data_IF_890159564363
#
_entry.id   IF_890159564363
#
_cell.length_a   1.000
_cell.length_b   1.000
_cell.length_c   1.000
_cell.angle_alpha   90.00
_cell.angle_beta   90.00
_cell.angle_gamma   90.00
#
_symmetry.space_group_name_H-M   'P 1'
#
loop_
_entity.id
_entity.type
_entity.pdbx_description
1 polymer ?
#
# COMPACT_ATOMS: atom_id res chain seq x y z
N UNK A 1 -51.64 2.40 -59.60
CA UNK A 1 -51.31 2.83 -58.06
C UNK A 1 -51.92 2.46 -57.21
N UNK A 2 -51.64 1.16 -56.46
CA UNK A 2 -51.71 0.43 -55.48
C UNK A 2 -50.42 0.72 -53.55
N UNK A 3 -51.57 1.61 -53.32
CA UNK A 3 -50.84 2.13 -52.07
C UNK A 3 -50.83 0.80 -51.03
N UNK A 4 -49.63 0.87 -50.43
CA UNK A 4 -49.08 -0.06 -49.05
C UNK A 4 -49.37 0.16 -47.97
N UNK A 5 -50.28 0.26 -47.18
CA UNK A 5 -50.00 0.93 -45.82
C UNK A 5 -49.29 0.03 -44.85
N UNK A 6 -48.01 0.66 -44.14
CA UNK A 6 -47.60 -0.20 -43.18
C UNK A 6 -48.02 0.56 -41.88
N UNK A 7 -48.37 -0.70 -40.57
CA UNK A 7 -48.71 -0.24 -39.81
C UNK A 7 -47.10 -0.10 -38.80
N UNK A 8 -47.84 1.67 -38.22
CA UNK A 8 -46.86 1.90 -37.18
C UNK A 8 -46.83 0.98 -35.88
N UNK A 9 -45.89 0.27 -35.60
CA UNK A 9 -45.38 -0.11 -34.38
C UNK A 9 -44.90 0.85 -33.34
N UNK A 10 -45.94 1.14 -31.86
CA UNK A 10 -45.41 2.10 -31.28
C UNK A 10 -44.34 1.33 -30.53
N UNK A 11 -43.10 1.43 -30.51
CA UNK A 11 -42.05 0.90 -29.45
C UNK A 11 -42.64 1.61 -28.04
N UNK A 12 -43.52 0.96 -27.45
CA UNK A 12 -42.92 1.49 -25.55
C UNK A 12 -41.97 1.12 -25.03
N UNK A 13 -41.12 2.34 -24.92
CA UNK A 13 -39.90 2.11 -24.25
C UNK A 13 -39.71 2.07 -22.65
N UNK A 14 -39.95 1.28 -21.73
CA UNK A 14 -40.29 0.56 -20.62
C UNK A 14 -39.24 1.25 -19.55
N UNK A 15 -39.20 2.50 -19.51
CA UNK A 15 -37.77 2.49 -18.79
C UNK A 15 -38.01 2.05 -17.82
N UNK A 16 -37.13 0.89 -17.54
CA UNK A 16 -36.65 0.39 -16.14
C UNK A 16 -36.23 1.68 -15.12
N UNK A 17 -36.35 2.14 -14.26
CA UNK A 17 -35.21 2.64 -13.58
C UNK A 17 -33.84 1.82 -12.78
N UNK A 18 -32.84 2.10 -13.37
CA UNK A 18 -31.91 1.57 -12.60
C UNK A 18 -32.31 1.06 -11.02
N UNK A 19 -31.55 -0.21 -10.66
CA UNK A 19 -32.25 -0.39 -9.77
C UNK A 19 -30.75 0.43 -8.70
N UNK A 20 -31.80 1.38 -7.68
CA UNK A 20 -31.22 1.69 -6.80
C UNK A 20 -29.79 1.47 -6.23
N UNK A 21 -29.41 2.42 -6.21
CA UNK A 21 -27.31 1.99 -6.07
C UNK A 21 -27.31 1.90 -4.59
N UNK A 22 -27.65 0.46 -4.43
CA UNK A 22 -27.50 0.21 -2.80
C UNK A 22 -26.41 1.52 -2.55
N UNK A 23 -26.76 2.39 -1.39
CA UNK A 23 -26.06 3.10 -0.87
C UNK A 23 -24.57 2.45 -0.20
N UNK A 24 -23.48 3.38 -0.34
CA UNK A 24 -22.43 2.33 0.05
C UNK A 24 -22.51 3.19 1.81
N UNK A 25 -22.08 1.61 2.63
CA UNK A 25 -21.90 1.49 3.85
C UNK A 25 -20.86 1.97 4.52
N UNK A 26 -20.47 1.92 5.64
CA UNK A 26 -19.38 2.06 6.41
C UNK A 26 -19.69 1.35 7.57
N UNK A 27 -19.06 0.26 8.27
CA UNK A 27 -18.87 -0.07 9.63
C UNK A 27 -17.43 0.58 10.37
N UNK A 28 -17.84 1.07 11.63
CA UNK A 28 -16.51 1.23 12.39
C UNK A 28 -15.65 -0.14 13.31
N UNK A 29 -14.53 0.31 12.44
CA UNK A 29 -13.57 -0.44 13.43
C UNK A 29 -13.15 -0.33 14.52
N UNK A 30 -13.71 -0.58 15.77
CA UNK A 30 -13.55 -0.36 17.45
C UNK A 30 -12.11 -0.06 17.08
N UNK A 31 -11.40 0.65 18.55
CA UNK A 31 -10.51 0.47 18.73
C UNK A 31 -10.42 -0.83 20.46
N UNK A 32 -9.45 -1.86 20.06
CA UNK A 32 -9.52 -2.45 21.16
C UNK A 32 -9.71 -2.38 22.32
N UNK A 33 -10.09 -2.99 23.37
CA UNK A 33 -10.46 -2.68 24.88
C UNK A 33 -9.03 -2.34 25.65
N UNK A 34 -9.57 -0.95 26.24
CA UNK A 34 -8.46 -0.14 26.76
C UNK A 34 -7.68 0.99 25.73
N UNK A 35 -7.93 0.82 24.89
CA UNK A 35 -7.38 2.09 23.72
C UNK A 35 -8.34 2.97 22.97
N UNK A 36 -8.46 4.28 22.83
CA UNK A 36 -9.12 4.90 22.45
C UNK A 36 -8.92 5.51 21.21
N UNK A 37 -8.14 4.97 20.23
CA UNK A 37 -7.71 5.52 18.89
C UNK A 37 -7.20 4.33 17.97
N UNK A 38 -7.64 3.94 17.15
CA UNK A 38 -6.82 3.14 16.39
C UNK A 38 -7.20 3.19 14.81
N UNK A 39 -6.01 2.89 14.12
CA UNK A 39 -5.80 2.74 13.08
C UNK A 39 -5.88 1.93 12.34
N UNK A 40 -6.23 1.80 10.60
CA UNK A 40 -6.14 0.39 10.25
C UNK A 40 -5.66 0.83 8.48
N UNK A 41 -3.98 -0.02 8.60
CA UNK A 41 -3.49 0.13 7.63
C UNK A 41 -3.31 -0.67 6.37
N UNK A 42 -3.82 -1.68 6.85
CA UNK A 42 -3.63 -3.02 5.72
C UNK A 42 -4.87 -3.91 5.63
N UNK A 43 -5.33 -4.28 4.67
CA UNK A 43 -6.05 -5.28 4.41
C UNK A 43 -5.91 -6.90 3.55
N UNK A 44 -6.45 -7.37 3.72
CA UNK A 44 -6.06 -8.75 3.14
C UNK A 44 -7.30 -9.72 2.64
N UNK A 45 -7.26 -10.44 1.02
CA UNK A 45 -8.26 -10.84 0.54
C UNK A 45 -9.64 -11.53 1.38
N UNK A 46 -9.26 -12.07 2.52
CA UNK A 46 -9.98 -12.48 3.96
C UNK A 46 -11.18 -11.44 4.03
N UNK A 47 -10.74 -10.54 3.71
CA UNK A 47 -11.80 -9.13 4.68
C UNK A 47 -11.02 -8.62 5.57
N UNK A 48 -9.70 -8.95 6.72
CA UNK A 48 -9.51 -8.91 7.98
C UNK A 48 -8.53 -7.66 7.50
N UNK A 49 -8.30 -6.95 8.35
CA UNK A 49 -7.83 -5.99 8.46
C UNK A 49 -6.52 -6.11 9.43
N UNK A 50 -5.76 -4.89 9.40
CA UNK A 50 -4.70 -4.95 10.40
C UNK A 50 -4.28 -3.21 10.91
N UNK A 51 -3.46 -3.06 11.55
CA UNK A 51 -3.56 -1.72 12.33
C UNK A 51 -2.55 -1.75 13.26
N UNK A 52 -3.12 -0.20 14.08
CA UNK A 52 -2.16 -0.09 15.42
C UNK A 52 -3.20 0.87 16.42
N UNK A 53 -3.35 0.62 17.76
CA UNK A 53 -4.27 1.61 18.15
C UNK A 53 -3.08 2.29 19.34
N UNK A 54 -4.01 3.01 20.23
CA UNK A 54 -3.18 3.80 21.64
C UNK A 54 -4.00 4.68 22.31
N UNK A 55 -3.38 4.98 23.32
CA UNK A 55 -4.18 5.95 24.36
C UNK A 55 -3.82 7.47 23.79
N UNK A 56 -4.93 8.11 23.84
CA UNK A 56 -4.88 9.59 24.03
C UNK A 56 -3.88 10.30 25.13
N UNK A 57 -2.93 10.54 24.90
CA UNK A 57 -1.82 12.00 26.00
C UNK A 57 -0.45 10.93 26.10
N UNK A 58 -0.37 9.54 25.46
CA UNK A 58 0.80 8.76 24.93
C UNK A 58 1.05 9.17 23.73
N UNK A 59 1.33 9.94 22.86
CA UNK A 59 2.14 10.15 21.77
C UNK A 59 2.60 8.65 21.55
N UNK A 60 2.81 8.51 20.29
CA UNK A 60 3.64 7.49 19.52
C UNK A 60 4.90 7.76 19.64
N UNK A 61 5.43 7.33 21.16
CA UNK A 61 6.92 7.11 21.58
C UNK A 61 6.92 5.96 20.63
N UNK A 62 8.14 5.93 20.42
CA UNK A 62 8.83 4.06 20.64
C UNK A 62 8.26 3.07 22.11
N UNK A 63 7.31 2.18 21.58
CA UNK A 63 6.91 1.48 22.47
C UNK A 63 5.53 1.99 23.71
N UNK A 64 4.67 2.90 22.74
CA UNK A 64 3.39 3.08 22.85
C UNK A 64 2.20 2.11 21.84
N UNK A 65 2.55 2.55 20.71
CA UNK A 65 1.82 1.71 19.88
C UNK A 65 1.08 0.28 20.13
N UNK A 66 0.15 -0.78 20.01
CA UNK A 66 -0.34 -1.77 19.68
C UNK A 66 -0.70 -2.08 18.28
N UNK A 67 -0.07 -3.44 17.89
CA UNK A 67 -0.29 -3.66 16.96
C UNK A 67 -2.14 -4.23 17.26
N UNK A 68 -2.93 -4.16 16.06
CA UNK A 68 -4.28 -4.61 16.51
C UNK A 68 -4.70 -5.08 14.73
N UNK A 69 -5.59 -6.70 15.16
CA UNK A 69 -5.83 -6.92 13.89
C UNK A 69 -7.64 -6.90 13.98
N UNK A 70 -8.55 -6.69 13.52
CA UNK A 70 -9.88 -7.05 12.70
C UNK A 70 -10.62 -7.87 11.95
N UNK A 71 -11.23 -8.66 12.57
CA UNK A 71 -11.91 -9.59 11.27
C UNK A 71 -13.22 -9.76 11.82
N UNK A 72 -13.81 -8.86 10.25
CA UNK A 72 -14.79 -7.95 10.42
C UNK A 72 -14.83 -6.83 11.11
N UNK A 73 -15.33 -6.22 12.42
CA UNK A 73 -15.44 -5.35 13.28
C UNK A 73 -14.93 -5.59 14.69
N UNK A 74 -14.43 -6.90 14.89
CA UNK A 74 -13.97 -7.08 16.27
C UNK A 74 -12.35 -7.57 16.17
N UNK A 75 -11.76 -6.72 17.31
CA UNK A 75 -10.45 -5.95 17.27
C UNK A 75 -9.92 -7.39 18.58
N UNK A 76 -8.42 -7.53 17.97
CA UNK A 76 -7.77 -8.34 18.63
C UNK A 76 -6.34 -7.54 18.54
N UNK A 77 -5.94 -7.80 19.80
CA UNK A 77 -4.42 -7.05 20.40
C UNK A 77 -3.76 -7.78 19.92
N UNK A 78 -2.38 -7.65 19.23
CA UNK A 78 -1.50 -8.63 18.86
C UNK A 78 -0.25 -8.50 19.37
N UNK A 79 0.27 -7.16 19.96
CA UNK A 79 1.24 -6.91 20.65
C UNK A 79 2.12 -5.51 20.79
N UNK A 80 2.83 -5.11 21.54
CA UNK A 80 3.65 -4.02 20.67
C UNK A 80 3.68 -3.96 19.52
N UNK A 81 3.65 -2.61 18.91
CA UNK A 81 4.59 -2.59 17.80
C UNK A 81 2.70 -1.81 16.95
N UNK A 82 3.74 -1.82 15.52
CA UNK A 82 2.75 -1.38 14.55
C UNK A 82 2.50 -2.42 13.54
N UNK A 83 1.27 -2.68 13.02
CA UNK A 83 0.78 -3.37 12.05
C UNK A 83 1.29 -3.10 10.53
N UNK A 84 1.94 -3.26 9.40
CA UNK A 84 2.66 -2.82 8.34
C UNK A 84 2.49 -3.83 7.43
N UNK A 85 2.09 -5.24 7.81
CA UNK A 85 1.66 -6.31 6.59
C UNK A 85 0.70 -7.08 7.08
N UNK A 86 -0.24 -7.43 6.21
CA UNK A 86 -0.75 -9.13 6.63
C UNK A 86 -1.44 -9.77 5.37
N UNK A 87 -1.22 -10.99 5.91
CA UNK A 87 -1.20 -12.06 4.34
C UNK A 87 -3.12 -12.89 4.53
N UNK A 88 -3.02 -13.95 3.46
CA UNK A 88 -4.31 -14.36 3.36
C UNK A 88 -4.86 -14.95 4.78
N UNK A 89 -3.98 -15.49 4.73
CA UNK A 89 -4.06 -16.44 6.41
C UNK A 89 -4.45 -15.74 7.28
N UNK A 90 -3.82 -14.12 7.21
CA UNK A 90 -4.60 -13.19 8.57
C UNK A 90 -3.37 -13.18 9.39
N UNK A 91 -1.96 -13.81 9.26
CA UNK A 91 -0.45 -13.98 9.76
C UNK A 91 -0.49 -11.98 9.83
N UNK A 92 -0.35 -11.37 10.47
CA UNK A 92 0.52 -9.91 10.40
C UNK A 92 1.97 -9.43 10.97
N UNK A 93 2.65 -8.75 10.67
CA UNK A 93 4.19 -8.42 10.38
C UNK A 93 4.06 -6.92 10.88
N UNK A 94 4.97 -6.59 12.29
CA UNK A 94 4.79 -5.30 12.93
C UNK A 94 5.88 -5.31 13.19
N UNK A 95 6.83 -4.13 13.02
CA UNK A 95 8.20 -3.96 13.71
C UNK A 95 7.68 -2.94 15.28
N UNK A 96 8.63 -3.54 15.96
CA UNK A 96 8.38 -2.84 17.50
C UNK A 96 9.49 -2.08 17.82
N UNK A 97 9.32 -0.47 18.14
CA UNK A 97 10.44 0.05 18.47
C UNK A 97 10.92 0.93 19.64
N UNK A 98 11.68 0.28 20.65
CA UNK A 98 12.10 0.14 21.74
C UNK A 98 13.02 0.62 21.72
N UNK A 99 13.58 1.88 23.27
CA UNK A 99 14.47 2.82 23.53
C UNK A 99 15.47 2.01 24.41
N UNK A 100 16.79 1.67 23.84
CA UNK A 100 18.00 0.89 24.64
C UNK A 100 19.01 2.21 24.43
N UNK A 101 19.26 2.36 25.87
CA UNK A 101 20.98 3.57 26.24
C UNK A 101 20.61 4.73 25.34
N UNK A 102 18.95 5.47 24.96
CA UNK A 102 19.26 6.40 24.03
C UNK A 102 19.53 5.97 22.82
N UNK A 103 19.43 5.09 22.44
CA UNK A 103 18.83 4.60 20.94
C UNK A 103 17.80 4.23 20.67
N UNK A 104 17.55 3.87 19.33
CA UNK A 104 16.10 3.16 18.93
C UNK A 104 16.14 2.27 18.35
N UNK A 105 16.19 1.53 18.85
CA UNK A 105 16.33 -0.42 18.51
C UNK A 105 14.80 -0.81 17.71
N UNK A 106 14.83 -1.56 16.58
CA UNK A 106 13.55 -1.84 15.85
C UNK A 106 13.79 -3.68 16.08
N UNK A 107 12.35 -4.16 16.95
CA UNK A 107 12.32 -5.43 16.58
C UNK A 107 11.31 -5.89 15.26
N UNK A 108 11.20 -7.37 15.04
CA UNK A 108 10.07 -7.72 14.29
C UNK A 108 9.89 -8.83 14.54
N UNK A 109 7.98 -8.28 14.85
CA UNK A 109 7.32 -9.54 15.29
C UNK A 109 6.19 -9.56 14.06
N UNK A 110 6.14 -11.09 14.03
CA UNK A 110 4.76 -11.73 13.34
C UNK A 110 3.71 -12.59 14.53
N UNK A 111 2.47 -11.74 13.99
CA UNK A 111 1.23 -12.61 14.83
C UNK A 111 0.94 -14.11 13.54
N UNK A 112 1.34 -14.88 14.50
CA UNK A 112 0.61 -16.23 13.49
C UNK A 112 0.76 -17.66 14.77
N UNK A 113 -0.32 -18.25 14.14
CA UNK A 113 -1.10 -19.45 15.10
C UNK A 113 -1.26 -18.64 16.56
N UNK A 114 -1.82 -17.61 16.93
CA UNK A 114 -2.63 -17.15 17.53
C UNK A 114 -1.13 -16.40 18.92
N UNK A 115 -0.32 -16.62 18.33
CA UNK A 115 0.86 -15.78 19.13
C UNK A 115 1.45 -14.82 18.54
N UNK A 116 2.51 -14.15 18.91
CA UNK A 116 3.50 -13.41 18.41
C UNK A 116 4.67 -14.03 18.72
N UNK A 117 5.74 -14.57 17.17
CA UNK A 117 6.87 -15.09 17.14
C UNK A 117 7.78 -13.79 17.13
N UNK A 118 9.14 -13.91 17.45
CA UNK A 118 10.47 -12.65 16.95
C UNK A 118 11.29 -13.40 16.00
N UNK A 119 10.52 -12.46 15.12
CA UNK A 119 11.38 -12.22 13.93
C UNK A 119 12.86 -11.29 13.44
N UNK A 120 13.06 -10.96 14.29
CA UNK A 120 14.53 -9.84 14.78
C UNK A 120 15.43 -10.45 14.11
N UNK A 121 16.34 -10.05 12.99
CA UNK A 121 17.65 -10.90 11.93
C UNK A 121 18.25 -10.78 13.32
N UNK A 122 18.83 -12.33 13.56
CA UNK A 122 20.08 -12.98 14.43
C UNK A 122 21.18 -12.08 14.45
N UNK A 123 21.54 -11.15 13.52
CA UNK A 123 22.72 -10.25 13.60
C UNK A 123 22.74 -9.34 14.67
N UNK A 124 22.42 -9.44 16.21
CA UNK A 124 22.28 -8.94 17.53
C UNK A 124 22.62 -7.39 17.32
N UNK A 125 22.21 -6.28 16.76
CA UNK A 125 22.63 -4.99 16.63
C UNK A 125 21.37 -4.25 15.80
N UNK A 126 20.62 -4.68 15.45
CA UNK A 126 20.03 -3.72 14.08
C UNK A 126 19.25 -2.75 14.96
N UNK A 127 19.68 -1.33 14.68
CA UNK A 127 19.47 -0.29 14.72
C UNK A 127 18.11 -0.20 14.24
N UNK A 128 17.78 0.91 12.80
CA UNK A 128 16.44 1.03 12.24
C UNK A 128 16.12 -0.60 11.40
N UNK A 129 15.25 -0.86 11.64
CA UNK A 129 14.57 -2.05 10.59
C UNK A 129 13.25 -1.45 9.68
N UNK A 130 13.10 -2.14 8.51
CA UNK A 130 11.92 -1.69 8.11
C UNK A 130 11.55 -2.52 7.23
N UNK A 131 10.16 -2.77 7.57
CA UNK A 131 9.13 -4.27 7.00
C UNK A 131 7.76 -4.05 6.54
N UNK A 132 7.74 -3.79 5.53
CA UNK A 132 6.15 -3.35 4.59
C UNK A 132 5.25 -4.53 4.44
N UNK A 133 5.73 -5.81 4.20
CA UNK A 133 4.94 -6.98 3.69
C UNK A 133 5.16 -8.32 4.01
N UNK A 134 4.67 -8.85 3.91
CA UNK A 134 4.25 -10.69 4.38
C UNK A 134 3.88 -11.70 3.70
N UNK A 135 4.62 -12.63 2.79
CA UNK A 135 3.90 -13.36 1.72
C UNK A 135 2.95 -14.65 2.62
N UNK A 136 2.19 -15.12 1.60
CA UNK A 136 1.36 -16.21 1.95
C UNK A 136 2.91 -17.38 2.52
N UNK A 137 3.11 -17.43 1.32
CA UNK A 137 4.55 -18.68 2.06
C UNK A 137 5.48 -18.49 3.37
N UNK A 138 5.12 -16.97 3.80
CA UNK A 138 5.61 -16.62 5.34
C UNK A 138 6.95 -15.91 5.00
N UNK A 139 7.48 -15.34 3.48
CA UNK A 139 8.18 -14.65 3.60
C UNK A 139 8.19 -13.50 3.67
N UNK A 140 9.03 -12.41 4.46
CA UNK A 140 9.58 -11.31 5.18
C UNK A 140 10.44 -10.79 4.21
N UNK A 141 10.58 -9.53 3.00
CA UNK A 141 11.66 -8.65 3.10
C UNK A 141 11.80 -7.33 4.05
N UNK A 142 12.97 -7.13 4.23
CA UNK A 142 13.31 -5.97 5.44
C UNK A 142 14.61 -5.76 4.69
N UNK A 143 14.54 -4.45 4.98
CA UNK A 143 15.97 -3.37 5.62
C UNK A 143 16.41 -3.03 6.24
N UNK A 144 17.39 -3.08 6.41
CA UNK A 144 17.94 -3.01 7.70
C UNK A 144 19.39 -2.47 8.49
N UNK A 145 19.89 -1.88 9.58
CA UNK A 145 21.58 -1.45 9.58
C UNK A 145 22.17 -2.02 10.75
N UNK A 146 23.32 -2.03 10.97
CA UNK A 146 23.81 -1.89 12.11
C UNK A 146 24.23 -1.44 13.21
N UNK A 147 24.02 -1.72 14.53
CA UNK A 147 24.07 -1.22 15.54
C UNK A 147 25.75 -0.54 15.34
N UNK A 148 26.14 0.93 16.28
CA UNK A 148 26.99 1.41 15.85
C UNK A 148 27.83 2.05 14.77
N UNK A 149 26.93 1.84 13.78
CA UNK A 149 27.41 2.62 12.81
C UNK A 149 26.90 4.36 13.01
N UNK A 150 27.65 5.36 13.47
CA UNK A 150 27.47 6.40 12.75
C UNK A 150 26.59 6.95 11.93
N UNK A 151 27.11 6.09 10.72
CA UNK A 151 26.07 6.99 9.88
C UNK A 151 24.85 6.09 9.42
N UNK A 152 23.89 5.73 10.28
CA UNK A 152 22.94 4.65 10.89
C UNK A 152 21.83 4.86 10.24
N UNK A 153 21.24 6.41 10.00
CA UNK A 153 19.72 6.36 9.51
C UNK A 153 19.41 6.28 8.17
N UNK A 154 20.25 5.38 7.47
CA UNK A 154 20.20 5.04 6.47
C UNK A 154 20.28 3.23 6.08
N UNK A 155 19.40 2.37 5.89
CA UNK A 155 19.09 0.94 5.83
C UNK A 155 20.18 0.76 4.84
N UNK A 156 21.86 -0.37 5.28
CA UNK A 156 23.12 -0.29 4.49
C UNK A 156 22.82 -1.76 4.04
N UNK A 157 21.49 -2.28 4.69
CA UNK A 157 21.50 -4.38 4.21
C UNK A 157 19.96 -4.42 3.57
N UNK A 158 19.85 -5.52 3.11
CA UNK A 158 18.33 -5.80 2.58
C UNK A 158 18.62 -7.90 3.21
N UNK A 159 17.75 -8.19 4.07
CA UNK A 159 17.71 -9.89 3.95
C UNK A 159 16.16 -10.20 3.91
N UNK A 160 15.79 -11.49 3.94
CA UNK A 160 14.69 -12.15 3.65
C UNK A 160 14.11 -13.05 5.20
N UNK A 161 13.45 -13.24 5.74
CA UNK A 161 12.74 -14.64 6.24
C UNK A 161 12.71 -15.30 5.30
N UNK A 162 12.93 -16.84 5.17
CA UNK A 162 12.18 -17.63 4.02
C UNK A 162 12.34 -19.11 4.78
N UNK A 163 11.63 -19.48 5.00
CA UNK A 163 10.87 -21.08 5.71
C UNK A 163 11.69 -20.57 7.13
N UNK A 164 11.56 -19.53 8.14
CA UNK A 164 12.39 -19.79 9.36
C UNK A 164 13.38 -19.49 9.52
N UNK A 165 14.06 -18.90 8.31
CA UNK A 165 15.51 -18.67 8.47
C UNK A 165 15.80 -17.44 8.01
N UNK A 166 16.26 -16.54 8.36
CA UNK A 166 16.45 -15.36 8.10
C UNK A 166 18.07 -15.76 6.86
N UNK A 167 18.50 -14.95 5.88
CA UNK A 167 19.10 -14.58 5.47
C UNK A 167 19.68 -13.77 4.30
N UNK A 168 20.99 -12.64 4.69
CA UNK A 168 20.94 -11.66 3.96
C UNK A 168 21.07 -11.66 2.54
N UNK A 169 21.05 -10.72 1.94
CA UNK A 169 20.33 -10.53 0.10
C UNK A 169 21.80 -9.89 -0.56
N UNK A 170 22.77 -10.68 -0.83
CA UNK A 170 24.07 -10.23 -1.47
C UNK A 170 23.57 -9.14 -2.60
N UNK A 171 23.09 -7.73 -2.39
CA UNK A 171 23.04 -6.85 -3.08
C UNK A 171 24.81 -5.89 -3.37
N UNK A 172 25.16 -5.72 -3.85
CA UNK A 172 26.46 -5.13 -4.72
C UNK A 172 26.39 -4.10 -5.67
N UNK A 173 27.34 -2.74 -5.62
CA UNK A 173 27.93 -2.29 -4.47
C UNK A 173 27.59 -2.23 -2.86
N UNK A 174 28.33 -1.79 -2.22
CA UNK A 174 27.41 -1.87 -1.13
C UNK A 174 26.72 -0.73 -0.84
N UNK A 175 25.40 0.06 -0.22
CA UNK A 175 24.06 1.37 -0.53
C UNK A 175 24.06 1.53 1.05
N UNK A 176 23.87 2.77 0.77
CA UNK A 176 23.21 3.89 1.96
C UNK A 176 21.60 3.87 2.23
N UNK A 177 21.23 3.60 1.29
CA UNK A 177 19.54 3.34 1.36
C UNK A 177 19.19 2.40 0.57
N UNK A 178 18.98 1.52 0.94
CA UNK A 178 17.58 0.25 0.62
C UNK A 178 16.53 -0.14 1.21
N UNK A 179 15.67 0.41 0.00
CA UNK A 179 14.09 -0.46 0.66
C UNK A 179 13.95 -1.65 -0.42
N UNK A 180 13.33 -2.53 0.70
CA UNK A 180 13.00 -4.03 0.29
C UNK A 180 11.86 -4.56 1.37
N UNK A 181 10.86 -4.18 0.75
CA UNK A 181 9.58 -3.85 1.44
C UNK A 181 8.41 -4.05 0.97
N UNK A 182 8.70 -4.84 -0.50
CA UNK A 182 7.35 -5.55 -0.89
C UNK A 182 7.72 -7.04 -1.46
N UNK A 183 6.48 -7.79 -1.36
CA UNK A 183 6.37 -9.25 -1.78
C UNK A 183 5.67 -9.72 -2.22
N UNK A 184 5.41 -10.88 -3.51
CA UNK A 184 4.44 -11.72 -3.98
C UNK A 184 3.69 -12.74 -3.28
N UNK A 185 2.85 -13.25 -2.86
CA UNK A 185 2.39 -14.70 -2.26
C UNK A 185 3.38 -15.86 -2.43
N UNK A 186 4.04 -16.02 -3.90
CA UNK A 186 5.17 -16.76 -3.97
C UNK A 186 6.22 -16.32 -3.45
N UNK A 187 6.43 -15.30 -2.56
CA UNK A 187 7.66 -15.14 -1.88
C UNK A 187 8.91 -14.02 -2.38
N UNK A 188 9.08 -14.27 -3.83
CA UNK A 188 9.37 -13.17 -4.52
C UNK A 188 9.43 -11.70 -4.46
N UNK A 189 10.48 -11.16 -4.12
CA UNK A 189 10.45 -10.06 -3.18
C UNK A 189 11.21 -8.81 -4.11
N UNK A 190 10.97 -7.70 -4.07
CA UNK A 190 11.65 -6.58 -5.02
C UNK A 190 11.88 -5.40 -3.91
N UNK A 191 12.60 -4.41 -4.32
CA UNK A 191 13.06 -2.92 -3.48
C UNK A 191 13.71 -2.23 -4.85
N UNK A 192 14.50 -1.52 -4.00
CA UNK A 192 15.68 -0.28 -4.24
C UNK A 192 16.59 -0.34 -3.67
N UNK A 193 17.99 0.12 -4.40
CA UNK A 193 19.31 0.77 -3.81
C UNK A 193 19.88 1.84 -4.29
N UNK A 194 20.48 2.63 -3.63
CA UNK A 194 21.16 3.99 -3.59
C UNK A 194 22.53 3.51 -3.21
N UNK A 195 23.68 3.26 -4.20
CA UNK A 195 24.78 2.74 -3.61
C UNK A 195 25.84 3.59 -2.72
N UNK A 196 26.91 3.64 -2.37
CA UNK A 196 27.53 4.19 -1.25
C UNK A 196 28.94 4.94 -2.33
N UNK A 197 28.86 4.12 -3.46
CA UNK A 197 30.27 4.72 -4.20
C UNK A 197 29.91 5.67 -5.49
N UNK A 198 29.04 6.00 -5.52
CA UNK A 198 28.25 7.29 -6.04
C UNK A 198 27.85 6.25 -7.98
N UNK A 199 27.99 4.58 -7.99
CA UNK A 199 26.90 4.36 -8.81
C UNK A 199 25.55 4.42 -8.77
N UNK A 200 25.36 4.09 -9.71
CA UNK A 200 23.89 4.57 -10.62
C UNK A 200 22.85 3.20 -9.54
N UNK A 201 21.65 4.01 -8.91
CA UNK A 201 20.32 3.72 -8.08
C UNK A 201 19.86 2.70 -9.10
N UNK A 202 19.42 1.27 -8.37
CA UNK A 202 18.94 0.61 -8.94
C UNK A 202 17.87 -0.11 -8.64
N UNK A 203 16.64 -1.02 -9.37
CA UNK A 203 15.66 -2.06 -8.73
C UNK A 203 16.38 -2.69 -9.09
N UNK A 204 15.67 -3.95 -7.89
CA UNK A 204 15.98 -5.58 -7.74
C UNK A 204 15.07 -6.43 -7.27
N UNK A 205 15.10 -7.14 -8.14
CA UNK A 205 14.29 -8.36 -7.73
C UNK A 205 15.29 -10.12 -7.12
N UNK A 206 14.55 -10.62 -6.23
CA UNK A 206 15.00 -11.59 -5.70
C UNK A 206 13.45 -12.96 -5.48
N UNK A 207 14.25 -14.00 -5.47
CA UNK A 207 13.92 -15.22 -5.19
C UNK A 207 14.29 -15.99 -4.11
N UNK A 208 13.73 -17.15 -3.86
CA UNK A 208 14.44 -17.88 -2.75
C UNK A 208 16.37 -18.00 -3.26
N UNK A 209 16.83 -18.08 -4.53
CA UNK A 209 18.60 -18.50 -4.85
C UNK A 209 18.74 -17.63 -5.74
N UNK A 210 18.26 -16.23 -6.17
CA UNK A 210 18.80 -15.42 -6.93
C UNK A 210 18.08 -14.23 -6.65
N UNK A 211 19.28 -13.17 -7.01
CA UNK A 211 18.36 -11.57 -6.79
C UNK A 211 19.33 -10.63 -8.01
N UNK A 212 18.26 -9.98 -8.40
CA UNK A 212 18.86 -9.79 -10.40
C UNK A 212 18.60 -8.22 -10.09
N UNK A 213 19.30 -7.26 -10.35
CA UNK A 213 19.53 -5.83 -10.92
C UNK A 213 18.57 -5.62 -12.12
N UNK A 214 17.48 -4.80 -11.82
CA UNK A 214 16.86 -5.06 -13.58
C UNK A 214 17.20 -3.57 -14.15
N UNK A 215 17.02 -3.75 -15.01
CA UNK A 215 17.11 -2.25 -16.41
C UNK A 215 16.91 -1.37 -15.71
N UNK A 216 17.60 -0.11 -15.87
CA UNK A 216 17.19 1.34 -15.00
C UNK A 216 16.15 2.10 -16.57
N UNK A 217 15.40 2.58 -15.59
CA UNK A 217 14.54 3.41 -16.99
C UNK A 217 15.44 4.51 -17.42
N UNK A 218 16.14 5.09 -16.72
CA UNK A 218 17.22 6.19 -16.85
C UNK A 218 18.61 6.07 -16.46
N UNK A 219 19.47 6.93 -17.28
CA UNK A 219 20.52 6.76 -16.67
C UNK A 219 21.29 7.29 -15.12
N UNK A 220 20.28 8.76 -14.57
CA UNK A 220 20.58 9.17 -13.28
C UNK A 220 19.46 9.13 -12.77
N UNK A 221 19.69 9.09 -11.36
CA UNK A 221 18.23 9.31 -10.22
C UNK A 221 18.33 8.58 -9.64
N UNK A 222 17.42 7.72 -8.38
CA UNK A 222 17.04 7.04 -7.46
C UNK A 222 15.60 6.28 -8.03
N UNK A 223 15.26 5.54 -6.93
CA UNK A 223 14.12 4.58 -6.95
C UNK A 223 13.39 4.40 -5.88
N UNK A 224 12.01 4.41 -5.56
CA UNK A 224 11.23 4.15 -4.32
C UNK A 224 10.56 3.55 -4.83
N UNK A 225 10.16 1.66 -4.76
CA UNK A 225 9.82 0.40 -5.20
C UNK A 225 8.37 0.55 -4.21
N UNK A 226 7.14 1.14 -4.49
CA UNK A 226 6.21 0.27 -4.05
C UNK A 226 6.04 -0.95 -3.69
N UNK A 227 5.29 -1.60 -5.23
CA UNK A 227 4.45 -2.14 -5.00
C UNK A 227 4.95 -3.81 -6.15
N UNK A 228 4.38 -5.09 -5.82
CA UNK A 228 5.42 -6.40 -6.51
C UNK A 228 3.80 -7.09 -6.47
N UNK A 229 3.40 -7.50 -7.69
CA UNK A 229 2.38 -8.70 -7.85
C UNK A 229 2.85 -9.45 -8.01
N UNK A 230 2.23 -10.76 -8.36
CA UNK A 230 2.04 -12.27 -8.60
C UNK A 230 3.03 -12.28 -10.03
N UNK A 231 2.57 -11.83 -11.09
CA UNK A 231 2.86 -11.72 -12.22
C UNK A 231 4.73 -11.50 -12.11
N UNK A 232 4.70 -10.66 -11.21
CA UNK A 232 6.25 -10.08 -10.77
C UNK A 232 6.67 -8.81 -11.81
N UNK A 233 5.37 -8.31 -11.90
CA UNK A 233 5.49 -7.04 -12.70
C UNK A 233 5.87 -5.72 -10.84
N UNK A 234 6.94 -4.98 -11.28
CA UNK A 234 6.86 -3.68 -9.92
C UNK A 234 6.29 -2.90 -10.54
N UNK A 235 5.99 -2.00 -10.18
CA UNK A 235 5.61 -0.37 -9.85
C UNK A 235 6.77 0.33 -8.62
N UNK A 236 6.95 1.64 -9.30
CA UNK A 236 7.77 2.65 -8.19
C UNK A 236 7.91 3.80 -8.81
N UNK A 237 8.09 4.92 -8.13
CA UNK A 237 8.95 6.12 -8.36
C UNK A 237 9.93 6.26 -8.71
N UNK A 238 10.23 6.97 -10.05
CA UNK A 238 11.46 7.32 -10.29
C UNK A 238 11.94 8.53 -9.88
N UNK A 239 13.36 9.33 -9.32
CA UNK A 239 13.79 10.44 -8.97
C UNK A 239 14.54 10.92 -10.11
N UNK A 240 14.71 11.83 -11.07
CA UNK A 240 15.59 12.27 -11.50
C UNK A 240 15.32 13.92 -12.21
N UNK A 241 16.11 14.69 -12.06
CA UNK A 241 16.68 15.64 -13.11
C UNK A 241 15.41 17.11 -11.95
N UNK A 242 15.72 16.80 -10.81
CA UNK A 242 14.59 17.52 -10.17
C UNK A 242 12.74 16.98 -10.06
N UNK A 243 12.69 16.21 -11.26
CA UNK A 243 11.24 15.36 -10.99
C UNK A 243 11.45 13.79 -10.79
N UNK A 244 10.07 13.71 -10.27
CA UNK A 244 9.60 12.27 -10.09
C UNK A 244 8.71 12.21 -11.60
N UNK A 245 8.94 10.69 -12.09
CA UNK A 245 8.31 9.51 -13.07
C UNK A 245 7.56 8.49 -12.37
N UNK A 246 6.20 8.22 -12.50
CA UNK A 246 5.73 6.59 -12.29
C UNK A 246 6.57 5.85 -13.36
N UNK A 247 6.94 4.55 -12.85
CA UNK A 247 7.49 3.58 -13.27
C UNK A 247 6.97 1.86 -13.62
N UNK A 248 7.37 0.84 -14.12
CA UNK A 248 6.68 0.05 -14.13
C UNK A 248 8.13 -0.54 -14.53
N UNK A 249 8.36 -2.17 -13.84
CA UNK A 249 8.82 -3.21 -14.88
C UNK A 249 8.05 -4.66 -14.75
N UNK A 250 8.19 -5.09 -16.05
CA UNK A 250 7.25 -5.73 -16.63
C UNK A 250 8.29 -7.03 -17.21
N UNK A 251 8.55 -8.03 -17.32
CA UNK A 251 9.14 -8.96 -17.70
C UNK A 251 10.67 -8.18 -17.37
N UNK A 252 11.38 -7.62 -16.55
CA UNK A 252 12.06 -7.21 -16.53
C UNK A 252 12.62 -5.80 -16.90
N UNK A 253 11.38 -5.24 -17.63
CA UNK A 253 11.90 -4.23 -18.53
C UNK A 253 11.27 -3.02 -18.36
N UNK A 254 11.92 -1.63 -17.66
CA UNK A 254 11.25 -0.56 -17.32
C UNK A 254 10.55 -0.08 -18.40
N UNK A 255 9.20 0.53 -17.87
CA UNK A 255 8.54 1.45 -18.96
C UNK A 255 8.24 2.84 -17.63
N UNK A 256 8.39 3.81 -18.25
CA UNK A 256 8.12 5.09 -17.81
C UNK A 256 6.30 5.77 -18.21
N UNK A 257 5.63 5.71 -17.32
CA UNK A 257 4.51 5.96 -17.68
C UNK A 257 4.29 7.17 -17.42
N UNK A 258 3.30 7.86 -18.10
CA UNK A 258 3.00 9.07 -19.00
C UNK A 258 2.54 9.65 -18.08
N UNK A 259 2.76 10.98 -17.96
CA UNK A 259 2.74 12.37 -16.82
C UNK A 259 3.46 12.83 -16.09
N UNK A 260 4.72 13.68 -17.07
CA UNK A 260 5.81 14.58 -17.11
C UNK A 260 6.22 14.85 -15.07
N UNK A 261 5.44 14.99 -14.39
CA UNK A 261 5.45 14.70 -12.93
C UNK A 261 4.53 13.83 -12.08
N UNK A 262 5.06 13.03 -11.66
CA UNK A 262 4.12 11.72 -11.19
C UNK A 262 4.84 10.86 -10.39
N UNK A 263 3.68 10.26 -9.77
CA UNK A 263 4.71 9.08 -8.44
C UNK A 263 3.36 8.00 -8.48
N UNK A 264 4.09 6.99 -8.36
CA UNK A 264 3.52 5.71 -8.21
C UNK A 264 2.84 5.47 -6.98
N UNK A 265 1.77 5.29 -6.40
CA UNK A 265 1.16 5.45 -4.68
C UNK A 265 1.84 4.58 -3.91
N UNK A 266 2.41 5.19 -2.70
CA UNK A 266 3.17 4.76 -1.79
C UNK A 266 2.37 3.26 -0.67
N UNK A 267 2.44 2.47 -1.52
CA UNK A 267 1.36 1.33 -1.14
C UNK A 267 1.75 -0.01 -1.63
N UNK A 268 1.65 -1.39 -0.84
CA UNK A 268 2.22 -2.05 -1.82
C UNK A 268 0.91 -2.97 -2.24
N UNK A 269 -0.18 -2.48 -2.57
CA UNK A 269 -1.19 -2.49 -3.65
C UNK A 269 -1.19 -1.35 -4.36
N UNK A 270 -0.52 -1.07 -5.35
CA UNK A 270 -0.02 0.40 -6.33
C UNK A 270 -0.50 -0.65 -7.35
N UNK A 271 -0.21 -1.65 -7.71
CA UNK A 271 -0.03 -2.33 -8.63
C UNK A 271 -1.16 -4.01 -8.40
N UNK A 272 -1.93 -3.78 -9.60
CA UNK A 272 -2.96 -5.21 -10.03
C UNK A 272 -2.19 -6.13 -10.55
N UNK A 273 -3.28 -7.22 -10.67
CA UNK A 273 -2.34 -8.58 -11.52
C UNK A 273 -2.31 -8.29 -12.96
N UNK A 274 -3.15 -7.60 -13.29
CA UNK A 274 -3.14 -7.01 -14.83
C UNK A 274 -2.57 -6.08 -15.21
N UNK A 275 -1.26 -5.22 -14.30
CA UNK A 275 -0.46 -4.87 -14.61
C UNK A 275 -0.59 -2.96 -14.13
N UNK A 276 -2.07 -2.97 -13.82
CA UNK A 276 -2.33 -1.48 -13.64
C UNK A 276 -1.93 -0.83 -12.76
N UNK A 277 -1.39 0.24 -12.29
CA UNK A 277 -0.86 1.00 -11.58
C UNK A 277 -1.72 2.30 -11.13
N UNK A 278 -1.40 2.31 -9.91
CA UNK A 278 -2.04 4.23 -9.72
C UNK A 278 -1.29 4.81 -8.25
N UNK A 279 -1.42 5.78 -8.58
CA UNK A 279 -0.77 6.74 -7.97
C UNK A 279 -1.46 8.48 -8.23
N UNK A 280 -0.64 9.57 -8.07
CA UNK A 280 -0.91 10.60 -8.79
C UNK A 280 0.28 11.09 -9.86
N UNK A 281 -0.38 12.28 -10.86
CA UNK A 281 0.26 12.84 -11.88
C UNK A 281 0.03 14.21 -10.99
N UNK A 282 1.10 15.78 -11.50
CA UNK A 282 1.14 17.00 -11.30
C UNK A 282 0.15 17.15 -13.16
N UNK A 283 -0.80 17.92 -12.60
CA UNK A 283 -1.53 19.28 -13.65
C UNK A 283 -2.04 20.70 -13.06
N UNK A 284 -1.30 20.92 -13.98
CA UNK A 284 -1.63 22.45 -13.76
C UNK A 284 -0.91 23.28 -11.61
N UNK A 285 0.10 21.99 -11.44
CA UNK A 285 0.35 22.56 -10.36
C UNK A 285 0.15 21.60 -9.24
N UNK A 286 -1.42 21.22 -9.46
CA UNK A 286 -2.02 19.95 -8.52
C UNK A 286 -1.80 18.68 -8.68
N UNK A 287 -1.84 18.00 -7.80
CA UNK A 287 -1.84 16.84 -7.84
C UNK A 287 -3.05 16.08 -8.12
N UNK A 288 -3.27 14.96 -9.11
CA UNK A 288 -4.25 14.65 -9.68
C UNK A 288 -4.29 13.17 -9.49
N UNK A 289 -5.06 12.53 -9.05
CA UNK A 289 -5.30 11.18 -8.08
C UNK A 289 -5.41 10.52 -9.94
N UNK A 290 -4.45 9.45 -10.20
CA UNK A 290 -4.01 8.59 -11.93
C UNK A 290 -4.16 7.25 -12.07
N UNK A 291 -4.93 6.61 -12.31
CA UNK A 291 -4.88 5.12 -13.33
C UNK A 291 -4.20 4.87 -14.15
N UNK A 292 -2.86 4.49 -14.47
CA UNK A 292 -2.35 3.81 -15.43
C UNK A 292 -3.00 2.70 -15.98
N UNK A 293 -3.38 2.41 -16.76
CA UNK A 293 -4.06 0.98 -17.80
C UNK A 293 -3.66 1.15 -18.87
N UNK A 294 -2.91 -0.09 -19.43
CA UNK A 294 -1.98 -0.65 -21.02
C UNK A 294 -1.53 0.87 -21.72
N UNK A 295 -1.11 1.03 -20.52
CA UNK A 295 -0.07 2.53 -20.57
C UNK A 295 -0.26 3.59 -21.04
N UNK A 296 -1.49 3.90 -21.10
CA UNK A 296 -2.24 5.17 -21.02
C UNK A 296 -2.82 5.44 -19.59
N UNK A 297 -2.70 6.98 -19.97
CA UNK A 297 -3.58 7.44 -18.64
C UNK A 297 -5.31 7.77 -18.52
N UNK A 298 -5.31 7.50 -17.55
CA UNK A 298 -6.78 7.37 -17.20
C UNK A 298 -7.04 8.59 -15.87
N UNK A 299 -7.95 9.66 -16.37
CA UNK A 299 -8.28 10.66 -15.14
C UNK A 299 -9.32 9.82 -14.36
N UNK A 300 -9.32 9.87 -12.97
CA UNK A 300 -10.26 9.53 -12.49
C UNK A 300 -11.57 9.92 -12.01
N UNK A 301 -11.19 11.62 -12.65
CA UNK A 301 -12.87 12.97 -12.39
C UNK A 301 -12.54 13.21 -11.28
N UNK A 302 -11.23 13.31 -10.42
CA UNK A 302 -11.53 14.19 -9.16
C UNK A 302 -11.53 15.66 -9.12
N UNK A 303 -12.26 16.26 -8.31
CA UNK A 303 -12.35 17.93 -8.93
C UNK A 303 -11.21 18.74 -7.97
N UNK A 304 -10.82 18.47 -6.66
CA UNK A 304 -9.24 19.04 -5.78
C UNK A 304 -8.06 17.86 -6.19
N UNK A 305 -7.36 18.33 -5.70
CA UNK A 305 -5.92 17.62 -5.08
C UNK A 305 -6.82 16.33 -4.58
N UNK A 306 -5.55 15.29 -5.22
CA UNK A 306 -6.16 14.21 -4.98
C UNK A 306 -5.06 13.12 -5.60
N UNK A 307 -5.07 11.55 -4.95
CA UNK A 307 -4.39 10.84 -4.93
C UNK A 307 -5.24 9.47 -4.89
N UNK A 308 -4.60 8.12 -5.90
CA UNK A 308 -5.32 7.12 -5.68
C UNK A 308 -4.32 6.05 -5.32
N UNK A 309 -4.61 5.17 -3.98
CA UNK A 309 -3.88 4.80 -3.03
C UNK A 309 -4.04 2.78 -3.13
N UNK A 310 -4.68 2.39 -4.13
CA UNK A 310 -4.74 1.22 -4.00
C UNK A 310 -5.47 1.00 -5.33
N UNK A 311 -5.56 -0.25 -6.04
CA UNK A 311 -5.95 -1.06 -7.15
C UNK A 311 -6.09 -2.24 -6.90
N UNK A 312 -7.13 -2.96 -7.20
CA UNK A 312 -7.71 -4.51 -6.94
C UNK A 312 -7.21 -5.19 -8.67
N UNK A 313 -7.75 -6.29 -8.49
CA UNK A 313 -8.10 -6.89 -9.67
C UNK A 313 -9.06 -6.84 -10.75
N UNK A 314 -9.78 -6.15 -10.33
CA UNK A 314 -11.37 -5.77 -11.02
C UNK A 314 -11.33 -4.55 -11.68
N UNK A 315 -9.96 -3.94 -11.45
CA UNK A 315 -9.92 -2.71 -11.80
C UNK A 315 -10.33 -1.56 -10.86
N UNK A 316 -10.93 -1.79 -9.89
CA UNK A 316 -11.76 -0.54 -8.82
C UNK A 316 -10.03 0.15 -8.09
N UNK A 317 -10.44 1.41 -8.19
CA UNK A 317 -9.80 2.26 -7.59
C UNK A 317 -9.95 3.08 -6.27
N UNK A 318 -9.46 2.59 -5.13
CA UNK A 318 -9.47 3.80 -3.76
C UNK A 318 -8.39 4.73 -3.80
N UNK A 319 -8.88 5.66 -3.46
CA UNK A 319 -8.31 7.42 -3.08
C UNK A 319 -8.93 7.93 -2.05
N UNK A 320 -8.09 9.52 -2.13
CA UNK A 320 -8.83 10.60 -1.44
C UNK A 320 -8.56 11.77 -2.33
N UNK A 321 -9.56 12.42 -2.40
CA UNK A 321 -9.55 13.96 -3.18
C UNK A 321 -9.92 14.73 -1.99
N UNK A 322 -9.46 15.72 -2.27
CA UNK A 322 -10.10 17.29 -1.25
C UNK A 322 -11.26 18.15 -1.86
N UNK A 323 -12.23 18.32 -1.37
CA UNK A 323 -12.99 19.17 -1.23
C UNK A 323 -13.47 20.21 -0.09
N UNK A 324 -13.82 21.11 -0.49
CA UNK A 324 -13.99 22.22 0.56
C UNK A 324 -12.45 22.34 1.40
N UNK A 325 -11.24 22.23 0.99
CA UNK A 325 -10.45 22.06 1.80
C UNK A 325 -9.74 20.80 2.91
N UNK A 326 -10.85 19.44 2.71
CA UNK A 326 -10.73 18.94 3.26
C UNK A 326 -10.63 17.19 2.50
N UNK A 327 -9.88 16.39 3.01
CA UNK A 327 -9.55 15.33 2.03
C UNK A 327 -10.97 14.26 2.53
N UNK A 328 -11.69 14.04 1.62
CA UNK A 328 -13.01 13.08 1.28
C UNK A 328 -12.15 11.64 1.13
N UNK A 329 -12.48 10.47 1.17
CA UNK A 329 -12.36 9.08 0.64
C UNK A 329 -12.96 8.33 -0.77
N UNK A 330 -12.74 8.07 -1.58
CA UNK A 330 -13.18 7.65 -2.91
C UNK A 330 -13.01 6.48 -3.22
N UNK A 331 -14.00 6.08 -4.30
CA UNK A 331 -13.91 4.84 -4.82
C UNK A 331 -13.93 4.68 -5.99
N UNK A 332 -13.37 4.64 -6.90
CA UNK A 332 -13.42 4.49 -8.74
C UNK A 332 -13.69 3.15 -9.48
N UNK A 333 -14.74 2.52 -10.18
CA UNK A 333 -14.86 1.96 -11.19
C UNK A 333 -15.59 2.21 -12.64
N UNK A 334 -14.74 2.12 -13.74
CA UNK A 334 -15.22 2.24 -14.52
C UNK A 334 -15.60 3.39 -15.22
N UNK A 335 -15.05 4.55 -15.19
CA UNK A 335 -15.64 6.06 -15.14
C UNK A 335 -16.33 6.17 -13.61
N UNK A 336 -16.83 5.90 -12.92
CA UNK A 336 -17.85 5.92 -11.42
C UNK A 336 -17.13 6.58 -11.01
N UNK A 337 -16.89 7.44 -10.52
CA UNK A 337 -15.89 8.35 -9.08
C UNK A 337 -17.24 8.33 -7.72
N UNK A 338 -17.13 7.46 -6.76
CA UNK A 338 -18.07 7.50 -6.03
C UNK A 338 -16.89 8.01 -4.69
N UNK A 339 -18.02 9.11 -3.31
CA UNK A 339 -17.38 9.25 -2.29
C UNK A 339 -17.46 8.32 -1.43
N UNK A 340 -16.75 7.61 -0.34
CA UNK A 340 -17.09 6.96 0.38
C UNK A 340 -17.38 7.83 1.82
N UNK A 341 -18.68 7.52 2.49
CA UNK A 341 -18.96 7.58 3.45
C UNK A 341 -18.60 7.97 4.82
N UNK A 342 -18.35 8.87 5.64
CA UNK A 342 -18.27 8.82 6.94
C UNK A 342 -19.35 9.70 7.98
N UNK A 343 -19.20 9.25 9.25
CA UNK A 343 -20.01 9.61 10.31
C UNK A 343 -19.83 11.41 10.31
N UNK A 344 -21.09 11.94 9.75
CA UNK A 344 -21.05 13.30 10.04
C UNK A 344 -20.05 13.86 8.56
N UNK A 345 -19.45 13.69 8.06
CA UNK A 345 -18.71 13.70 6.82
C UNK A 345 -17.20 14.35 7.62
N UNK A 346 -16.86 13.62 8.22
CA UNK A 346 -15.64 13.50 9.10
C UNK A 346 -14.49 13.49 7.94
N UNK A 347 -13.66 14.51 7.48
CA UNK A 347 -12.13 13.94 6.81
C UNK A 347 -11.89 12.81 6.93
N UNK A 348 -11.61 11.87 5.76
CA UNK A 348 -11.07 10.66 6.19
C UNK A 348 -10.28 10.04 4.49
N UNK A 349 -9.31 9.21 4.57
CA UNK A 349 -8.46 8.90 4.02
C UNK A 349 -8.65 7.08 3.68
N UNK A 350 -8.98 6.75 2.04
CA UNK A 350 -8.59 5.09 2.05
C UNK A 350 -7.37 4.84 2.23
N UNK A 351 -6.77 3.43 2.85
CA UNK A 351 -5.69 2.80 3.54
C UNK A 351 -6.12 1.99 2.29
N UNK A 352 -6.79 0.69 2.33
CA UNK A 352 -6.24 -0.26 1.40
C UNK A 352 -7.46 -0.65 1.35
N UNK A 353 -7.84 -1.60 -0.44
CA UNK A 353 -8.86 -2.32 -0.72
C UNK A 353 -8.45 -4.01 -1.19
N UNK A 354 -9.69 -4.45 -0.97
CA UNK A 354 -9.74 -5.81 -1.84
C UNK A 354 -10.17 -6.31 -3.17
N UNK A 355 -10.19 -7.54 -3.50
CA UNK A 355 -10.79 -7.73 -4.24
C UNK A 355 -12.50 -7.93 -4.61
N UNK A 356 -12.63 -8.27 -3.20
CA UNK A 356 -14.23 -8.82 -2.67
C UNK A 356 -15.01 -6.70 -2.76
N UNK A 357 -13.63 -5.74 -2.52
CA UNK A 357 -14.90 -4.39 -2.62
C UNK A 357 -14.70 -3.97 -1.28
N UNK A 358 -14.22 -3.97 -0.19
CA UNK A 358 -13.96 -3.76 0.64
C UNK A 358 -13.19 -3.14 0.69
N UNK A 359 -13.25 -2.14 1.59
CA UNK A 359 -12.67 -0.75 1.82
C UNK A 359 -12.13 -0.29 2.87
N UNK A 360 -10.60 -0.12 3.55
CA UNK A 360 -10.30 0.54 5.22
C UNK A 360 -9.35 1.47 4.71
N UNK A 361 -10.07 2.53 5.93
CA UNK A 361 -9.27 3.65 6.10
C UNK A 361 -9.58 4.56 7.62
N UNK A 362 -9.02 5.64 7.22
CA UNK A 362 -8.99 6.66 8.35
C UNK A 362 -9.37 8.34 8.72
N UNK A 363 -9.92 8.46 9.21
CA UNK A 363 -9.80 10.09 9.75
C UNK A 363 -8.70 10.45 9.85
N UNK A 364 -8.44 11.56 9.80
CA UNK A 364 -7.10 12.35 10.22
C UNK A 364 -6.91 12.55 11.64
N UNK A 365 -7.80 12.96 12.42
CA UNK A 365 -7.49 13.21 13.83
C UNK A 365 -6.69 12.39 14.57
N UNK A 366 -5.75 12.68 15.08
CA UNK A 366 -4.72 11.57 15.70
C UNK A 366 -5.06 11.18 16.88
N UNK A 367 -5.80 12.16 17.37
CA UNK A 367 -6.20 12.01 19.07
C UNK A 367 -7.29 11.01 19.01
N UNK A 368 -7.72 11.42 18.06
CA UNK A 368 -9.27 10.71 17.98
C UNK A 368 -9.76 9.71 16.63
N UNK A 369 -8.64 9.29 16.26
CA UNK A 369 -8.74 8.44 14.80
C UNK A 369 -9.32 7.66 14.89
N UNK A 370 -10.20 7.54 13.41
CA UNK A 370 -11.18 6.33 13.83
C UNK A 370 -11.02 5.53 12.47
N UNK A 371 -11.06 4.26 12.79
CA UNK A 371 -10.89 3.41 11.60
C UNK A 371 -12.26 2.89 10.98
N UNK A 372 -12.59 2.72 9.55
CA UNK A 372 -13.84 2.22 9.06
C UNK A 372 -13.30 1.21 8.01
N UNK A 373 -14.39 0.61 7.66
CA UNK A 373 -14.80 -0.28 6.51
C UNK A 373 -15.93 -0.38 6.09
N UNK A 374 -15.67 0.12 4.47
CA UNK A 374 -16.68 0.26 3.36
C UNK A 374 -16.96 -1.29 2.89
N UNK A 375 -17.99 -1.33 2.06
CA UNK A 375 -18.46 -2.50 1.42
C UNK A 375 -19.19 -2.06 0.39
N UNK A 376 -18.02 -1.62 -0.91
CA UNK A 376 -18.43 -1.21 -2.07
C UNK A 376 -19.54 -2.29 -3.11
N UNK A 377 -20.76 -2.20 -3.39
CA UNK A 377 -21.62 -3.19 -4.16
C UNK A 377 -20.58 -3.14 -5.50
N UNK A 378 -21.00 -4.61 -5.68
CA UNK A 378 -20.44 -4.62 -7.51
C UNK A 378 -21.45 -4.28 -8.27
N UNK A 379 -21.78 -3.44 -8.49
CA UNK A 379 -22.96 -2.52 -9.37
C UNK A 379 -22.69 -3.66 -11.04
#
# INVERSE_FOLDING_TARGET
MRWLSVPAAIAMVVLVPPPASAAVGFDELPPPSGMAAAVVSVLNEAGRAAGSGWTPSQFPYPGTLRAVSWDGTRPTTLGAGHATGINTRGDVVFPVVTKQGGAQVTSISVWENGQAADRTPPQRGAGVMTVRDLSDTGVIPLAYDRMGDPESYSNDRAGAWRQGAFADVPLSPQGQYIYHQTVSSNGTTAGSRQPRDGSASYVFRCTATRCNRLPAAGQTGTYAVAALNETNAIAGTWFADGNSRAVTWTNDQPTVLPGDTAAVADNTRAVNESGEVVGWRLEAGVRKATLWRDGSLVDLGTSGESEAVAVNDRGDVVGWQTIDGQPHPFHWRAGVLIGLPTPGDVPAKAAALNNAGVVVGNTLNRDTSRAFRWTVPSG
#
